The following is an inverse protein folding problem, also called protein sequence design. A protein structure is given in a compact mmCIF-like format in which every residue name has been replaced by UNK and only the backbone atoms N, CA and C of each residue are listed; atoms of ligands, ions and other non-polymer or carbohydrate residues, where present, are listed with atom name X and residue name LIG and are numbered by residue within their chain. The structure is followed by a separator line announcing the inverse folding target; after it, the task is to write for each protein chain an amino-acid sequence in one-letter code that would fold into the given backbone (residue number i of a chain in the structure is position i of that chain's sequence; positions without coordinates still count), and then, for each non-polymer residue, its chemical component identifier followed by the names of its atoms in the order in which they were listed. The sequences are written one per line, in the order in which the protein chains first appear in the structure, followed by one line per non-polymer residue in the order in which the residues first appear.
data_IF_177740236623
#
_entry.id   IF_177740236623
#
_cell.length_a   1.000
_cell.length_b   1.000
_cell.length_c   1.000
_cell.angle_alpha   90.00
_cell.angle_beta   90.00
_cell.angle_gamma   90.00
#
_symmetry.space_group_name_H-M   'P 1'
#
loop_
_entity.id
_entity.type
_entity.pdbx_description
1 polymer ?
#
# COMPACT_ATOMS: atom_id res chain seq x y z
N UNK A 1 -7.03 -63.19 41.72
CA UNK A 1 -6.00 -62.71 41.19
C UNK A 1 -5.71 -62.43 39.96
N UNK A 2 -6.25 -61.13 39.25
CA UNK A 2 -5.38 -61.00 38.00
C UNK A 2 -4.47 -59.82 38.17
N UNK A 3 -3.20 -60.01 37.05
CA UNK A 3 -2.24 -59.58 37.40
C UNK A 3 -2.68 -58.02 36.63
N UNK A 4 -1.82 -57.16 37.32
CA UNK A 4 -0.78 -55.44 36.80
C UNK A 4 -0.27 -55.77 35.44
N UNK A 5 -0.80 -55.17 34.71
CA UNK A 5 -0.43 -54.74 33.31
C UNK A 5 0.30 -53.49 33.57
N UNK A 6 1.65 -52.89 33.75
CA UNK A 6 2.08 -51.43 33.56
C UNK A 6 2.00 -50.86 31.77
N UNK A 7 1.42 -50.17 31.80
CA UNK A 7 1.74 -49.08 30.38
C UNK A 7 2.74 -48.83 30.53
N UNK A 8 3.60 -49.15 29.71
CA UNK A 8 4.71 -47.61 29.43
C UNK A 8 4.92 -46.00 29.06
N UNK A 9 5.24 -45.63 29.76
CA UNK A 9 5.34 -43.79 29.85
C UNK A 9 5.29 -43.41 28.78
N UNK A 10 4.53 -42.39 28.85
CA UNK A 10 4.20 -41.15 27.75
C UNK A 10 5.80 -40.64 27.65
N UNK A 11 5.96 -40.96 26.17
CA UNK A 11 6.84 -39.59 26.27
C UNK A 11 6.44 -38.27 25.71
N UNK A 12 7.21 -37.18 26.76
CA UNK A 12 7.19 -36.19 26.32
C UNK A 12 7.73 -35.74 24.80
N UNK A 13 7.34 -35.32 23.93
CA UNK A 13 7.14 -34.56 23.06
C UNK A 13 7.77 -33.23 22.93
N UNK A 14 8.72 -32.94 22.87
CA UNK A 14 9.64 -31.41 23.16
C UNK A 14 9.70 -30.81 21.23
N UNK A 15 8.60 -30.52 20.87
CA UNK A 15 8.64 -29.72 19.85
C UNK A 15 9.23 -28.82 20.17
N UNK A 16 10.39 -29.49 19.17
CA UNK A 16 11.38 -28.34 18.60
C UNK A 16 10.84 -26.88 17.78
N UNK A 17 10.38 -25.90 18.20
CA UNK A 17 10.14 -25.03 18.01
C UNK A 17 11.80 -24.52 16.73
N UNK A 18 11.51 -24.76 15.93
CA UNK A 18 12.44 -24.64 15.01
C UNK A 18 12.31 -22.84 14.52
N UNK A 19 13.63 -22.30 15.53
CA UNK A 19 13.06 -21.03 15.30
C UNK A 19 14.24 -20.46 13.61
N UNK A 20 13.29 -20.41 12.37
CA UNK A 20 13.91 -19.93 11.58
C UNK A 20 14.33 -18.96 11.82
N UNK A 21 15.87 -18.87 11.56
CA UNK A 21 16.71 -17.65 11.28
C UNK A 21 15.85 -16.79 10.30
N UNK A 22 15.71 -15.78 10.58
CA UNK A 22 15.60 -14.36 10.04
C UNK A 22 16.59 -14.35 8.71
N UNK A 23 16.17 -14.86 7.56
CA UNK A 23 16.85 -13.96 6.34
C UNK A 23 17.59 -12.88 6.68
N UNK A 24 18.81 -12.48 6.04
CA UNK A 24 19.11 -10.99 6.30
C UNK A 24 18.30 -10.36 6.04
N UNK A 25 18.04 -9.09 6.42
CA UNK A 25 16.91 -8.50 5.77
C UNK A 25 17.05 -7.84 4.09
N UNK A 26 15.66 -8.43 3.83
CA UNK A 26 16.14 -8.14 1.93
C UNK A 26 16.57 -6.03 1.94
N UNK A 27 17.56 -5.81 0.73
CA UNK A 27 18.03 -5.01 0.37
C UNK A 27 17.47 -3.62 0.16
N UNK A 28 16.33 -2.90 0.97
CA UNK A 28 15.50 -2.12 0.90
C UNK A 28 16.57 -1.05 1.09
N UNK A 29 15.77 0.65 0.49
CA UNK A 29 15.95 1.86 0.18
C UNK A 29 15.69 2.17 1.64
N UNK A 30 16.87 2.57 2.88
CA UNK A 30 16.10 3.69 3.99
C UNK A 30 15.53 4.49 3.60
N UNK A 31 14.72 4.53 5.73
CA UNK A 31 13.67 5.21 5.31
C UNK A 31 14.25 7.15 5.20
N UNK A 32 15.50 7.03 5.30
CA UNK A 32 16.31 8.50 5.12
C UNK A 32 16.67 8.73 3.81
N UNK A 33 16.90 7.56 2.66
CA UNK A 33 17.55 8.11 1.61
C UNK A 33 15.73 8.05 0.64
N UNK A 34 14.89 7.17 0.81
CA UNK A 34 13.18 7.49 0.51
C UNK A 34 13.08 8.83 0.66
N UNK A 35 13.26 9.52 1.98
CA UNK A 35 12.75 10.91 2.36
C UNK A 35 13.41 11.89 1.73
N UNK A 36 14.95 11.59 1.16
CA UNK A 36 15.81 12.47 0.55
C UNK A 36 14.88 12.48 -0.81
N UNK A 37 14.86 11.64 -1.66
CA UNK A 37 14.10 11.12 -2.26
C UNK A 37 12.82 12.16 -2.81
N UNK A 38 11.83 12.15 -1.57
CA UNK A 38 10.73 12.63 -2.04
C UNK A 38 10.82 13.97 -1.88
N UNK A 39 11.95 14.87 -1.09
CA UNK A 39 12.07 16.21 -1.34
C UNK A 39 12.55 16.92 -2.34
N UNK A 40 13.73 15.54 -3.05
CA UNK A 40 14.50 15.63 -4.40
C UNK A 40 13.20 15.80 -5.26
N UNK A 41 12.49 15.05 -5.17
CA UNK A 41 10.70 14.79 -6.39
C UNK A 41 10.02 16.50 -6.02
N UNK A 42 9.58 16.42 -5.18
CA UNK A 42 8.62 17.85 -4.46
C UNK A 42 9.76 19.31 -5.53
N UNK A 43 10.80 19.68 -5.13
CA UNK A 43 12.08 20.54 -5.38
C UNK A 43 11.87 20.41 -6.61
N UNK A 44 11.67 19.71 -7.73
CA UNK A 44 11.83 19.90 -9.74
C UNK A 44 10.64 20.20 -9.81
N UNK A 45 9.47 20.26 -8.98
CA UNK A 45 8.13 21.76 -9.51
C UNK A 45 7.74 22.14 -8.89
N UNK A 46 8.31 22.18 -7.01
CA UNK A 46 8.13 23.20 -6.64
C UNK A 46 9.33 23.89 -5.63
N UNK A 47 10.71 23.87 -6.64
CA UNK A 47 11.75 24.54 -5.55
C UNK A 47 11.57 25.71 -4.34
N UNK A 48 10.58 26.23 -4.04
CA UNK A 48 10.26 27.06 -2.95
C UNK A 48 9.56 26.76 -1.85
N UNK A 49 8.57 25.69 -2.50
CA UNK A 49 7.66 25.37 -1.08
C UNK A 49 8.78 24.79 0.37
N UNK A 50 7.92 25.14 1.32
CA UNK A 50 8.21 25.09 2.38
C UNK A 50 7.67 23.78 2.70
N UNK A 51 8.63 22.93 3.41
CA UNK A 51 8.83 21.50 3.78
C UNK A 51 8.80 21.76 5.19
N UNK A 52 8.30 22.38 6.04
CA UNK A 52 8.01 22.05 7.39
C UNK A 52 6.85 21.13 7.63
N UNK A 53 5.67 21.25 7.25
CA UNK A 53 4.95 19.97 7.35
C UNK A 53 4.59 19.24 6.58
N UNK A 54 5.53 18.71 5.78
CA UNK A 54 6.03 17.42 4.61
C UNK A 54 6.75 16.61 6.03
N UNK A 55 8.01 17.28 6.67
CA UNK A 55 9.15 16.89 7.46
C UNK A 55 7.95 16.09 9.16
N UNK A 56 7.14 17.39 9.00
CA UNK A 56 6.56 17.19 10.31
C UNK A 56 5.40 15.45 9.86
N UNK A 57 4.90 15.95 9.19
CA UNK A 57 3.89 14.39 8.47
C UNK A 57 4.85 13.48 8.65
N UNK A 58 6.06 13.40 7.69
CA UNK A 58 6.78 11.98 8.10
C UNK A 58 7.04 11.50 9.38
N UNK A 59 7.60 12.72 10.22
CA UNK A 59 8.06 12.11 11.50
C UNK A 59 6.43 11.89 12.25
N UNK A 60 5.86 12.18 11.95
CA UNK A 60 4.39 11.81 12.34
C UNK A 60 3.68 10.32 12.16
N UNK A 61 4.28 9.81 10.65
CA UNK A 61 3.64 9.07 10.23
C UNK A 61 4.92 7.27 10.83
N UNK A 62 5.91 8.33 10.78
CA UNK A 62 7.58 7.40 10.83
C UNK A 62 6.91 6.57 12.81
N UNK A 63 6.92 7.88 13.33
CA UNK A 63 6.10 7.20 15.06
C UNK A 63 5.12 6.58 14.87
N UNK A 64 4.15 7.16 14.46
CA UNK A 64 2.75 6.14 14.27
C UNK A 64 3.17 4.45 13.93
N UNK A 65 3.85 4.16 13.10
CA UNK A 65 4.08 2.83 12.76
C UNK A 65 5.36 2.32 13.28
N UNK A 66 5.97 2.92 14.29
CA UNK A 66 6.56 2.71 15.27
C UNK A 66 6.97 1.01 15.68
N UNK A 67 7.86 0.49 15.38
CA UNK A 67 7.67 -1.05 15.63
C UNK A 67 6.56 -1.91 14.90
N UNK A 68 6.15 -1.29 13.67
CA UNK A 68 5.62 -2.33 12.52
C UNK A 68 6.52 -2.24 11.02
N UNK A 69 6.28 -3.88 10.78
CA UNK A 69 6.84 -4.04 9.96
C UNK A 69 5.83 -4.91 8.83
N UNK A 70 6.31 -4.74 7.46
CA UNK A 70 5.72 -5.04 5.99
C UNK A 70 6.09 -6.70 6.20
N UNK A 71 5.07 -7.26 5.22
CA UNK A 71 5.73 -8.81 5.01
C UNK A 71 7.19 -8.84 3.93
N UNK A 72 7.58 -7.76 3.61
CA UNK A 72 8.70 -8.13 2.98
C UNK A 72 9.60 -7.71 3.98
N UNK A 73 9.28 -7.46 5.25
CA UNK A 73 10.05 -7.43 6.58
C UNK A 73 10.87 -6.18 6.57
N UNK A 74 10.54 -5.25 5.46
CA UNK A 74 10.93 -3.94 5.65
C UNK A 74 9.77 -3.17 6.63
N UNK A 75 10.40 -1.85 7.26
CA UNK A 75 9.95 -0.90 8.15
C UNK A 75 8.75 0.05 7.72
N UNK A 76 7.74 -0.33 8.06
CA UNK A 76 6.19 0.06 7.68
C UNK A 76 6.33 1.36 7.46
N UNK A 77 7.21 2.50 7.50
CA UNK A 77 7.19 3.91 6.92
C UNK A 77 7.65 4.10 5.68
N UNK A 78 8.33 2.77 5.06
CA UNK A 78 8.51 2.42 3.71
C UNK A 78 7.46 3.00 2.77
N UNK A 79 6.73 2.32 3.10
CA UNK A 79 5.52 2.53 2.62
C UNK A 79 4.76 3.66 1.98
N UNK A 80 4.43 4.65 3.31
CA UNK A 80 3.78 5.93 3.37
C UNK A 80 5.04 6.73 2.17
N UNK A 81 6.18 6.75 2.47
CA UNK A 81 7.40 7.66 2.22
C UNK A 81 6.95 7.23 0.31
N UNK A 82 7.30 6.03 0.05
CA UNK A 82 7.29 5.44 -1.61
C UNK A 82 5.36 5.82 -2.58
N UNK A 83 4.45 6.00 -1.13
CA UNK A 83 3.11 6.86 -1.82
C UNK A 83 3.64 7.99 -2.25
N UNK A 84 3.79 8.87 -1.10
CA UNK A 84 4.16 10.22 -1.73
C UNK A 84 5.28 10.86 -2.30
N UNK A 85 6.08 9.48 -2.74
CA UNK A 85 6.91 9.70 -3.96
C UNK A 85 6.70 9.41 -5.23
N UNK A 86 5.95 8.73 -5.10
CA UNK A 86 4.90 8.48 -6.67
C UNK A 86 3.96 9.60 -6.78
N UNK A 87 3.22 10.12 -5.59
CA UNK A 87 2.62 11.50 -5.73
C UNK A 87 3.18 12.62 -6.30
N UNK A 88 4.31 12.70 -5.49
CA UNK A 88 5.03 14.10 -6.17
C UNK A 88 5.83 13.75 -7.28
N UNK A 89 5.90 12.51 -7.88
CA UNK A 89 6.01 12.38 -9.66
C UNK A 89 4.81 13.07 -10.56
N UNK A 90 4.03 12.63 -9.66
CA UNK A 90 2.73 13.46 -10.45
C UNK A 90 2.30 14.72 -10.39
N UNK A 91 3.19 15.75 -9.65
CA UNK A 91 3.38 16.81 -9.55
C UNK A 91 2.16 17.76 -8.68
N UNK A 92 1.85 17.00 -7.40
CA UNK A 92 0.43 16.69 -6.79
C UNK A 92 1.21 17.76 -5.55
N UNK A 93 0.17 18.59 -5.12
CA UNK A 93 0.40 19.74 -4.29
C UNK A 93 0.90 19.19 -2.57
N UNK A 94 0.98 20.22 -1.85
CA UNK A 94 1.35 19.85 -0.47
C UNK A 94 0.44 18.89 0.21
N UNK A 95 -0.60 19.09 0.28
CA UNK A 95 -1.56 18.61 1.00
C UNK A 95 -1.84 17.43 0.51
N UNK A 96 -2.08 17.07 -0.65
CA UNK A 96 -2.00 15.64 -1.14
C UNK A 96 -0.69 14.54 -0.97
N UNK A 97 0.46 15.13 -0.73
CA UNK A 97 1.84 14.77 -0.29
C UNK A 97 1.67 14.22 1.36
N UNK A 98 1.18 14.86 2.00
CA UNK A 98 0.99 14.91 3.26
C UNK A 98 -0.03 13.84 3.69
N UNK A 99 -0.91 14.19 2.46
CA UNK A 99 -2.50 13.05 3.28
C UNK A 99 -1.72 11.39 2.59
N UNK A 100 -0.95 11.24 1.52
CA UNK A 100 -0.28 10.63 1.23
C UNK A 100 0.95 9.92 2.44
N UNK A 101 1.43 10.65 2.83
CA UNK A 101 2.38 10.12 4.43
C UNK A 101 1.85 9.64 5.43
N UNK A 102 0.33 10.32 5.53
CA UNK A 102 -0.14 10.52 6.63
C UNK A 102 -1.64 8.91 6.21
N UNK A 103 -1.96 8.31 5.06
CA UNK A 103 -3.05 7.63 4.47
C UNK A 103 -3.62 6.50 5.50
N UNK A 104 -2.61 5.84 5.88
CA UNK A 104 -3.04 4.48 6.81
C UNK A 104 -2.45 5.00 8.06
N UNK A 105 -2.15 5.93 8.95
CA UNK A 105 -1.97 6.55 10.22
C UNK A 105 -3.72 6.48 11.13
N UNK A 106 -4.52 6.44 10.32
CA UNK A 106 -5.77 6.54 11.25
C UNK A 106 -6.49 5.60 11.08
N UNK A 107 -6.14 4.68 9.85
CA UNK A 107 -6.74 2.91 10.14
C UNK A 107 -5.76 1.88 10.40
N UNK A 108 -4.55 2.03 10.85
CA UNK A 108 -3.36 1.26 11.80
C UNK A 108 -2.89 1.56 13.00
N UNK A 109 -3.26 2.87 12.97
CA UNK A 109 -2.50 3.63 14.42
C UNK A 109 -3.73 3.94 15.16
N UNK A 110 -3.38 4.45 16.64
CA UNK A 110 -3.88 5.32 17.75
C UNK A 110 -4.22 6.53 16.93
N UNK A 111 -4.15 6.86 16.03
CA UNK A 111 -4.96 8.18 15.70
C UNK A 111 -5.70 8.64 15.20
N UNK A 112 -6.46 9.61 15.17
CA UNK A 112 -7.73 10.02 14.99
C UNK A 112 -8.20 10.83 13.86
N UNK A 113 -8.94 11.09 13.08
CA UNK A 113 -8.96 12.17 12.02
C UNK A 113 -9.11 13.49 12.61
N UNK A 114 -9.45 13.40 13.87
CA UNK A 114 -9.56 14.93 14.57
C UNK A 114 -7.99 14.75 14.85
N UNK A 115 -7.04 14.29 15.25
CA UNK A 115 -5.70 14.59 15.72
C UNK A 115 -5.23 14.83 14.19
N UNK A 116 -5.38 14.29 12.92
CA UNK A 116 -4.88 14.72 12.03
C UNK A 116 -6.18 16.10 11.56
N UNK A 117 -6.66 16.52 11.44
CA UNK A 117 -6.88 17.74 11.30
C UNK A 117 -6.58 19.16 12.54
N UNK A 118 -6.59 18.71 13.57
CA UNK A 118 -5.54 19.40 14.42
C UNK A 118 -4.54 19.80 13.84
N UNK A 119 -3.65 18.93 13.29
CA UNK A 119 -2.00 18.88 13.21
C UNK A 119 -1.68 19.51 12.30
N UNK A 120 -2.68 19.25 11.17
CA UNK A 120 -2.15 19.15 9.08
C UNK A 120 -3.47 20.01 8.67
N UNK A 121 -5.02 20.29 9.39
CA UNK A 121 -6.17 21.17 8.99
C UNK A 121 -6.42 20.22 8.74
N UNK A 122 -7.62 20.76 8.32
CA UNK A 122 -9.12 19.93 8.05
C UNK A 122 -8.72 19.50 6.37
N UNK A 123 -8.58 20.03 5.82
CA UNK A 123 -7.91 19.49 3.89
C UNK A 123 -7.32 18.29 3.63
N UNK A 124 -6.46 18.00 4.94
CA UNK A 124 -5.49 17.00 4.96
C UNK A 124 -6.50 15.91 5.25
N UNK A 125 -7.00 16.08 6.65
CA UNK A 125 -7.90 15.16 7.34
C UNK A 125 -9.13 14.67 6.32
N UNK A 126 -9.78 15.66 5.46
CA UNK A 126 -10.53 15.16 4.58
C UNK A 126 -10.48 14.32 3.68
N UNK A 127 -8.77 14.29 3.25
CA UNK A 127 -8.22 13.53 1.73
C UNK A 127 -7.79 11.85 2.20
N UNK A 128 -7.39 12.18 4.32
CA UNK A 128 -7.05 11.10 4.22
C UNK A 128 -8.20 9.75 4.63
N UNK A 129 -9.48 10.54 5.29
CA UNK A 129 -10.70 10.22 5.88
C UNK A 129 -11.21 9.53 4.36
N UNK A 130 -11.28 10.17 3.47
CA UNK A 130 -11.54 9.85 1.97
C UNK A 130 -10.63 8.47 1.32
N UNK A 131 -9.81 8.38 1.76
CA UNK A 131 -8.71 7.22 1.25
C UNK A 131 -9.18 6.26 2.46
N UNK A 132 -8.98 6.24 3.72
CA UNK A 132 -9.44 5.50 4.74
C UNK A 132 -11.03 4.59 4.15
N UNK A 133 -11.71 5.84 3.84
CA UNK A 133 -13.44 5.04 3.79
C UNK A 133 -13.49 3.90 2.37
N UNK A 134 -12.25 4.61 1.43
CA UNK A 134 -12.14 3.57 0.16
C UNK A 134 -11.39 2.41 0.52
N UNK A 135 -10.53 2.10 1.06
CA UNK A 135 -10.08 1.27 1.69
C UNK A 135 -10.77 0.23 2.63
N UNK A 136 -12.00 0.65 3.08
CA UNK A 136 -13.00 -0.09 3.80
C UNK A 136 -14.01 -0.93 2.83
N UNK A 137 -14.13 -0.55 1.46
CA UNK A 137 -14.81 -0.83 0.41
C UNK A 137 -14.24 -2.05 0.27
N UNK A 138 -15.44 -3.24 0.48
CA UNK A 138 -15.44 -4.79 0.65
C UNK A 138 -15.58 -5.18 -1.03
N UNK A 139 -14.26 -5.51 -1.68
CA UNK A 139 -14.25 -6.14 -3.13
C UNK A 139 -14.50 -7.68 -2.92
N UNK A 140 -15.78 -8.08 -3.54
CA UNK A 140 -16.50 -9.11 -3.80
C UNK A 140 -16.51 -9.29 -5.27
N UNK A 141 -15.81 -10.28 -5.87
CA UNK A 141 -15.59 -10.83 -7.01
C UNK A 141 -17.03 -11.46 -8.12
N UNK A 142 -17.51 -12.19 -7.17
CA UNK A 142 -19.11 -13.17 -7.42
C UNK A 142 -20.32 -12.07 -7.23
N UNK A 143 -20.18 -11.16 -7.00
CA UNK A 143 -20.95 -10.24 -6.61
C UNK A 143 -21.54 -8.89 -7.68
N UNK A 144 -21.97 -8.71 -8.92
CA UNK A 144 -21.61 -7.29 -9.04
C UNK A 144 -23.03 -6.35 -8.86
N UNK A 145 -23.93 -6.45 -7.69
CA UNK A 145 -24.37 -5.66 -7.43
C UNK A 145 -23.25 -4.62 -6.24
N UNK A 146 -22.37 -5.66 -5.84
CA UNK A 146 -21.44 -5.22 -4.98
C UNK A 146 -20.21 -4.62 -5.43
N UNK A 147 -19.69 -4.83 -6.55
CA UNK A 147 -18.84 -3.91 -7.31
C UNK A 147 -19.67 -2.59 -8.08
N UNK A 148 -20.76 -2.63 -8.83
CA UNK A 148 -21.13 -1.38 -8.55
C UNK A 148 -21.67 -0.64 -7.73
N UNK A 149 -21.50 -0.90 -6.37
CA UNK A 149 -22.35 0.02 -5.22
C UNK A 149 -20.54 0.40 -5.11
N UNK A 150 -19.29 -0.20 -5.22
CA UNK A 150 -17.89 0.19 -4.64
C UNK A 150 -17.61 0.82 -5.95
N UNK A 151 -17.57 0.98 -6.69
CA UNK A 151 -17.73 1.97 -7.89
C UNK A 151 -18.67 3.26 -7.65
N UNK A 152 -19.41 3.04 -7.48
CA UNK A 152 -20.25 4.02 -7.12
C UNK A 152 -19.84 5.11 -5.57
N UNK A 153 -19.37 4.41 -4.95
CA UNK A 153 -18.67 5.11 -3.41
C UNK A 153 -17.49 5.64 -3.96
N UNK A 154 -16.41 5.25 -5.09
CA UNK A 154 -15.25 5.96 -5.55
C UNK A 154 -15.83 7.00 -6.51
N UNK A 155 -16.75 6.61 -7.28
CA UNK A 155 -17.35 7.92 -7.96
C UNK A 155 -17.42 8.94 -7.35
N UNK A 156 -18.45 8.97 -5.79
CA UNK A 156 -18.62 10.03 -4.98
C UNK A 156 -17.92 10.51 -4.30
N UNK A 157 -16.58 9.77 -4.15
CA UNK A 157 -15.82 10.13 -3.44
C UNK A 157 -14.28 10.92 -4.55
N UNK A 158 -14.66 10.42 -5.14
CA UNK A 158 -13.97 11.30 -6.63
C UNK A 158 -14.49 13.43 -6.90
N UNK A 159 -15.99 12.92 -6.39
CA UNK A 159 -16.60 14.26 -7.03
C UNK A 159 -17.08 14.80 -6.11
N UNK A 160 -16.61 14.82 -4.87
CA UNK A 160 -16.30 15.25 -3.77
C UNK A 160 -14.49 16.15 -3.87
N UNK A 161 -13.53 15.25 -3.80
CA UNK A 161 -12.51 15.86 -3.75
C UNK A 161 -10.95 14.37 -4.86
N UNK A 162 -10.94 14.65 -6.21
CA UNK A 162 -9.96 13.86 -6.72
C UNK A 162 -9.25 13.43 -6.87
N UNK A 163 -8.20 13.90 -5.33
CA UNK A 163 -7.25 13.84 -4.52
C UNK A 163 -6.54 12.43 -4.43
N UNK A 164 -8.71 12.06 -3.60
CA UNK A 164 -8.54 11.37 -2.50
C UNK A 164 -7.95 9.68 -3.71
N UNK A 165 -8.36 9.72 -4.86
CA UNK A 165 -8.27 8.56 -6.18
C UNK A 165 -6.90 8.24 -5.88
N UNK A 166 -6.33 9.86 -6.55
CA UNK A 166 -5.08 10.05 -6.71
C UNK A 166 -4.26 8.78 -6.23
N UNK A 167 -4.32 9.29 -4.43
CA UNK A 167 -3.63 9.08 -3.25
C UNK A 167 -3.76 7.39 -3.44
N UNK A 168 -4.97 7.17 -3.54
CA UNK A 168 -5.56 5.57 -3.46
C UNK A 168 -4.89 4.77 -4.59
N UNK A 169 -4.77 5.75 -6.01
CA UNK A 169 -3.77 4.46 -6.49
C UNK A 169 -2.49 5.03 -6.74
N UNK A 170 -1.41 5.56 -5.75
CA UNK A 170 -0.88 5.67 -5.35
C UNK A 170 -0.23 4.48 -4.62
N UNK A 171 -1.22 4.02 -3.60
CA UNK A 171 -0.65 3.14 -2.91
C UNK A 171 -0.92 2.02 -3.23
N UNK A 172 -2.42 1.46 -4.34
CA UNK A 172 -1.99 0.51 -4.68
C UNK A 172 -0.86 0.14 -5.84
N UNK A 173 -0.46 1.50 -6.64
CA UNK A 173 0.50 0.99 -7.16
C UNK A 173 2.22 0.33 -6.41
N UNK A 174 2.31 0.80 -5.08
CA UNK A 174 3.10 0.30 -4.41
C UNK A 174 3.10 -0.78 -3.81
N UNK A 175 1.71 -1.45 -3.34
CA UNK A 175 1.14 -2.63 -3.18
C UNK A 175 1.58 -3.41 -4.26
N UNK A 176 0.78 -3.11 -5.56
CA UNK A 176 1.20 -3.96 -6.55
C UNK A 176 2.50 -4.38 -6.52
N UNK A 177 3.81 -3.10 -6.52
CA UNK A 177 4.99 -3.28 -6.69
C UNK A 177 6.17 -4.20 -5.58
N UNK A 178 5.06 -4.49 -4.87
CA UNK A 178 5.48 -5.29 -3.39
C UNK A 178 4.60 -6.86 -3.06
N UNK A 179 4.04 -6.86 -4.35
CA UNK A 179 3.02 -8.06 -4.17
C UNK A 179 3.41 -9.55 -3.94
N UNK A 180 4.95 -9.28 -4.46
CA UNK A 180 5.59 -10.70 -4.80
C UNK A 180 5.77 -11.45 -2.69
N UNK A 181 5.54 -10.81 -1.82
CA UNK A 181 5.82 -10.88 -0.63
C UNK A 181 4.35 -11.20 -0.24
N UNK A 182 3.46 -11.64 -0.99
CA UNK A 182 1.93 -11.84 -0.64
C UNK A 182 1.62 -13.49 -0.61
N UNK A 183 0.70 -13.87 -0.30
CA UNK A 183 0.40 -15.37 -0.29
C UNK A 183 -0.25 -15.35 -1.99
N UNK A 184 0.01 -16.55 -2.88
CA UNK A 184 -0.79 -16.63 -3.90
C UNK A 184 -1.97 -16.17 -4.20
N UNK A 185 -2.94 -16.46 -3.23
CA UNK A 185 -4.27 -16.64 -3.74
C UNK A 185 -4.83 -14.52 -3.16
N UNK A 186 -4.03 -13.92 -2.71
CA UNK A 186 -3.84 -12.48 -2.66
C UNK A 186 -2.99 -11.91 -4.01
N UNK A 187 -2.17 -12.91 -4.32
CA UNK A 187 -1.54 -12.21 -5.58
C UNK A 187 -2.66 -12.13 -6.67
N UNK A 188 -3.58 -12.87 -7.09
CA UNK A 188 -4.91 -13.18 -7.98
C UNK A 188 -6.00 -12.29 -7.40
N UNK A 189 -6.23 -12.34 -6.33
CA UNK A 189 -7.48 -11.25 -6.10
C UNK A 189 -6.64 -9.65 -5.89
N UNK A 190 -6.08 -9.60 -5.45
CA UNK A 190 -5.74 -8.02 -5.12
C UNK A 190 -5.17 -7.45 -6.85
N UNK A 191 -4.62 -8.49 -7.85
CA UNK A 191 -4.45 -8.08 -9.09
C UNK A 191 -5.36 -8.35 -10.10
N UNK A 192 -6.68 -9.07 -9.72
CA UNK A 192 -7.61 -9.01 -10.91
C UNK A 192 -8.50 -7.48 -10.15
N UNK A 193 -8.88 -7.54 -8.73
CA UNK A 193 -9.03 -5.87 -8.45
C UNK A 193 -8.62 -5.00 -9.14
N UNK A 194 -6.92 -4.91 -9.28
CA UNK A 194 -6.60 -3.56 -9.85
C UNK A 194 -6.62 -3.67 -11.06
N UNK A 195 -6.86 -4.47 -12.10
CA UNK A 195 -7.39 -4.69 -13.56
C UNK A 195 -8.35 -5.04 -13.94
N UNK A 196 -9.66 -4.64 -12.55
CA UNK A 196 -10.86 -4.55 -13.23
C UNK A 196 -11.40 -3.07 -12.79
N UNK A 197 -11.21 -2.84 -11.66
CA UNK A 197 -10.80 -1.33 -11.25
C UNK A 197 -10.15 0.05 -11.34
N UNK A 198 -9.02 -0.03 -10.52
CA UNK A 198 -7.76 0.98 -11.15
C UNK A 198 -7.26 1.34 -11.94
N UNK A 199 -7.10 0.59 -13.02
CA UNK A 199 -6.13 0.18 -14.39
C UNK A 199 -7.45 1.17 -14.99
N UNK A 200 -8.81 0.86 -15.04
CA UNK A 200 -9.42 1.66 -15.78
C UNK A 200 -9.54 3.18 -15.73
N UNK A 201 -9.74 3.34 -14.00
CA UNK A 201 -10.13 4.49 -13.48
C UNK A 201 -8.78 5.40 -13.67
N UNK A 202 -7.59 5.26 -13.82
CA UNK A 202 -5.72 5.55 -13.78
C UNK A 202 -6.15 5.48 -15.86
N UNK A 203 -6.59 5.18 -16.16
CA UNK A 203 -7.17 5.46 -17.80
C UNK A 203 -7.62 6.51 -18.25
N UNK A 204 -9.26 6.50 -17.52
CA UNK A 204 -9.75 7.51 -17.53
C UNK A 204 -9.58 9.02 -17.02
N UNK A 205 -8.54 8.74 -16.29
CA UNK A 205 -8.08 9.51 -15.57
C UNK A 205 -6.66 10.66 -16.48
N UNK A 206 -6.30 9.85 -17.55
CA UNK A 206 -5.41 10.23 -18.28
C UNK A 206 -3.83 9.65 -17.38
N UNK A 207 -3.65 9.09 -16.51
CA UNK A 207 -2.82 8.93 -15.95
C UNK A 207 -2.22 7.63 -16.48
N UNK A 208 -1.75 7.82 -17.54
CA UNK A 208 -1.39 6.69 -18.91
C UNK A 208 -0.05 5.50 -17.87
N UNK A 209 0.75 6.45 -17.13
CA UNK A 209 1.98 5.76 -16.35
C UNK A 209 1.66 4.85 -15.49
N UNK A 210 0.90 5.41 -14.53
CA UNK A 210 0.35 5.07 -13.10
C UNK A 210 -0.53 3.22 -14.20
N UNK A 211 -1.34 3.71 -14.84
CA UNK A 211 -2.46 2.58 -15.69
C UNK A 211 -1.72 1.26 -16.40
N UNK A 212 -0.07 1.56 -16.81
CA UNK A 212 0.46 0.95 -17.65
C UNK A 212 0.87 -0.28 -16.93
N UNK A 213 1.55 0.27 -15.95
CA UNK A 213 2.39 0.16 -14.62
C UNK A 213 1.49 -1.33 -13.83
N UNK A 214 0.33 -0.49 -13.38
CA UNK A 214 -0.15 -1.47 -12.70
C UNK A 214 -1.07 -2.68 -13.44
N UNK A 215 -1.44 -2.57 -14.94
CA UNK A 215 -1.49 -3.49 -16.02
C UNK A 215 -0.68 -4.91 -15.85
N UNK A 216 0.83 -4.11 -15.75
CA UNK A 216 1.85 -5.18 -16.50
C UNK A 216 2.10 -5.80 -14.73
N UNK A 217 1.77 -5.32 -13.92
CA UNK A 217 2.13 -6.00 -12.60
C UNK A 217 1.13 -6.82 -12.12
N UNK A 218 0.01 -6.76 -12.93
CA UNK A 218 -1.48 -7.10 -12.41
C UNK A 218 -1.03 -8.61 -13.43
N UNK A 219 -0.96 -8.46 -14.40
CA UNK A 219 -0.82 -9.53 -15.66
C UNK A 219 0.90 -10.75 -15.65
N UNK A 220 2.01 -10.15 -14.30
CA UNK A 220 2.47 -10.97 -13.96
C UNK A 220 1.93 -12.19 -12.95
N UNK A 221 0.51 -12.04 -12.45
CA UNK A 221 0.02 -13.00 -11.59
C UNK A 221 -0.88 -13.82 -12.26
N UNK A 222 -1.66 -12.60 -13.30
CA UNK A 222 -3.09 -13.14 -13.94
C UNK A 222 -3.10 -14.03 -14.71
N UNK A 223 -1.94 -13.43 -15.47
CA UNK A 223 -1.28 -14.37 -17.03
C UNK A 223 0.11 -14.65 -17.12
N UNK A 224 1.16 -15.23 -16.41
CA UNK A 224 2.30 -15.41 -16.25
C UNK A 224 3.16 -15.69 -17.36
N UNK A 225 2.30 -16.74 -18.13
CA UNK A 225 3.07 -17.25 -19.79
C UNK A 225 2.80 -16.41 -20.52
N UNK A 226 2.14 -14.88 -20.69
CA UNK A 226 1.70 -13.96 -22.00
C UNK A 226 2.77 -12.92 -21.07
N UNK A 227 2.94 -12.55 -19.87
CA UNK A 227 3.96 -11.87 -19.14
C UNK A 227 5.50 -12.67 -19.42
N UNK A 228 5.50 -13.50 -19.44
CA UNK A 228 7.08 -13.82 -19.64
C UNK A 228 7.50 -13.70 -21.24
N UNK A 229 6.57 -13.98 -21.96
CA UNK A 229 6.83 -14.39 -23.46
C UNK A 229 6.91 -12.49 -24.00
N UNK A 230 6.12 -11.87 -23.51
CA UNK A 230 6.16 -10.16 -23.72
C UNK A 230 7.63 -9.34 -23.50
N UNK A 231 8.33 -10.12 -22.38
CA UNK A 231 9.10 -9.63 -21.56
C UNK A 231 10.61 -10.49 -22.57
N UNK A 232 10.18 -11.52 -22.67
CA UNK A 232 11.23 -12.31 -23.89
C UNK A 232 10.99 -11.68 -25.03
N UNK A 233 10.16 -11.61 -25.52
CA UNK A 233 10.41 -10.15 -27.10
C UNK A 233 10.68 -8.83 -26.60
N UNK A 234 10.94 -8.35 -25.39
CA UNK A 234 11.27 -6.50 -25.42
C UNK A 234 13.05 -7.03 -24.64
N UNK A 235 13.22 -8.27 -24.71
CA UNK A 235 14.79 -8.24 -24.97
C UNK A 235 15.81 -8.91 -25.96
N UNK A 236 14.95 -9.02 -26.86
CA UNK A 236 15.73 -9.59 -28.32
C UNK A 236 15.40 -7.89 -29.52
#
# INVERSE_FOLDING_TARGET
MPENIELPGASHNKTNQVERAVDTPADFTSPEELYKDLIAAIKKYHPSTDLSDIEKAYETARKAHEGQFRKSGEPYIIHPLCVAIILAELELDKESIIAGLLHDVVEDTVMTSEDVAKEFGDEVALLVDGVTKLTQLNYQHDKIEVQAENLRKMFLAMAKDIRVILIKLADRLHNMRTMQYQSPAKQIEKSRETMEIYAPIAHRLGISKIKVELDDLSMKYLMPDVYNDQIGRAHV
#
